data_IF_529613795760
#
_entry.id   IF_529613795760
#
_cell.length_a   1.000
_cell.length_b   1.000
_cell.length_c   1.000
_cell.angle_alpha   90.00
_cell.angle_beta   90.00
_cell.angle_gamma   90.00
#
_symmetry.space_group_name_H-M   'P 1'
#
loop_
_entity.id
_entity.type
_entity.pdbx_description
1 polymer ?
#
# COMPACT_ATOMS: atom_id res chain seq x y z
N UNK A 1 3.92 14.01 -22.07
CA UNK A 1 4.32 14.12 -20.60
C UNK A 1 4.76 12.44 -20.17
N UNK A 2 3.56 12.15 -19.71
CA UNK A 2 2.82 11.07 -18.80
C UNK A 2 2.92 9.72 -19.85
N UNK A 3 3.27 9.54 -20.84
CA UNK A 3 3.63 8.35 -21.63
C UNK A 3 5.27 8.49 -21.70
N UNK A 4 6.29 8.98 -21.70
CA UNK A 4 7.35 9.15 -21.44
C UNK A 4 7.84 8.73 -20.47
N UNK A 5 7.31 9.44 -19.02
CA UNK A 5 7.46 8.93 -17.60
C UNK A 5 7.03 7.32 -17.49
N UNK A 6 6.14 7.08 -17.82
CA UNK A 6 5.16 5.69 -18.10
C UNK A 6 6.44 4.75 -18.81
N UNK A 7 7.11 5.07 -19.58
CA UNK A 7 8.22 4.31 -20.42
C UNK A 7 9.44 4.07 -19.34
N UNK A 8 9.61 5.60 -18.86
CA UNK A 8 11.28 5.83 -18.14
C UNK A 8 10.84 4.54 -17.27
N UNK A 9 9.72 4.61 -16.13
CA UNK A 9 8.97 4.00 -15.10
C UNK A 9 9.59 2.35 -15.15
N UNK A 10 8.68 2.23 -16.61
CA UNK A 10 8.83 0.51 -16.70
C UNK A 10 9.99 0.10 -17.38
N UNK A 11 11.08 0.76 -17.54
CA UNK A 11 12.09 0.09 -17.98
C UNK A 11 12.91 0.25 -16.57
N UNK A 12 12.74 0.92 -15.75
CA UNK A 12 13.49 1.05 -14.23
C UNK A 12 13.04 -0.25 -13.46
N UNK A 13 11.90 -0.68 -13.67
CA UNK A 13 10.78 -1.47 -12.86
C UNK A 13 11.53 -2.83 -12.54
N UNK A 14 12.18 -3.47 -13.22
CA UNK A 14 12.97 -4.75 -12.82
C UNK A 14 13.76 -4.08 -12.35
N UNK A 15 14.51 -3.35 -12.64
CA UNK A 15 15.70 -2.82 -11.81
C UNK A 15 15.60 -2.52 -9.92
N UNK A 16 14.41 -1.33 -10.07
CA UNK A 16 13.96 -1.45 -8.39
C UNK A 16 13.29 -2.60 -8.05
N UNK A 17 12.74 -3.63 -9.07
CA UNK A 17 12.22 -4.71 -8.13
C UNK A 17 13.39 -5.80 -7.61
N UNK A 18 14.49 -6.00 -8.48
CA UNK A 18 15.81 -6.32 -8.09
C UNK A 18 16.43 -5.66 -7.07
N UNK A 19 16.30 -4.53 -6.77
CA UNK A 19 17.07 -3.81 -5.35
C UNK A 19 16.22 -4.20 -3.95
N UNK A 20 14.85 -3.88 -4.20
CA UNK A 20 13.74 -4.78 -3.29
C UNK A 20 14.12 -5.82 -2.88
N UNK A 21 14.39 -6.75 -3.74
CA UNK A 21 14.90 -8.18 -3.48
C UNK A 21 16.00 -8.23 -2.63
N UNK A 22 17.24 -7.44 -2.74
CA UNK A 22 18.43 -7.28 -2.14
C UNK A 22 18.40 -7.04 -0.85
N UNK A 23 16.72 -5.52 -0.66
CA UNK A 23 17.36 -5.07 0.56
C UNK A 23 16.49 -5.30 1.42
N UNK A 24 15.22 -6.17 0.92
CA UNK A 24 14.56 -6.66 1.84
C UNK A 24 15.02 -8.07 2.46
N UNK A 25 16.00 -9.12 2.16
CA UNK A 25 16.36 -10.25 3.16
C UNK A 25 15.09 -11.15 2.68
N UNK A 26 14.69 -11.42 1.54
CA UNK A 26 13.66 -12.38 1.76
C UNK A 26 12.05 -11.78 1.23
N UNK A 27 12.22 -10.80 0.38
CA UNK A 27 10.47 -10.34 -0.16
C UNK A 27 9.82 -11.76 -0.21
N UNK A 28 8.68 -11.69 0.63
CA UNK A 28 7.83 -12.84 0.70
C UNK A 28 6.84 -12.04 -0.95
N UNK A 29 6.95 -13.08 -1.73
CA UNK A 29 6.24 -13.38 -3.14
C UNK A 29 4.84 -12.34 -2.67
N UNK A 30 4.09 -12.27 -1.94
CA UNK A 30 2.88 -11.41 -1.16
C UNK A 30 3.04 -9.96 -1.75
N UNK A 31 4.46 -9.27 -1.12
CA UNK A 31 4.46 -8.28 -0.80
C UNK A 31 4.95 -7.59 -2.59
N UNK A 32 6.19 -8.07 -3.60
CA UNK A 32 6.21 -7.82 -4.46
C UNK A 32 4.78 -7.67 -5.61
N UNK A 33 3.96 -8.75 -4.92
CA UNK A 33 2.31 -8.91 -5.71
C UNK A 33 1.54 -7.84 -5.24
N UNK A 34 1.56 -7.11 -3.82
CA UNK A 34 0.97 -6.11 -4.33
C UNK A 34 1.62 -4.28 -4.16
N UNK A 35 2.96 -4.58 -4.05
CA UNK A 35 3.38 -3.27 -5.32
C UNK A 35 3.37 -3.16 -6.27
N UNK A 36 2.78 -4.29 -6.99
CA UNK A 36 2.57 -4.34 -8.70
C UNK A 36 1.12 -4.15 -8.47
N UNK A 37 0.61 -4.21 -7.59
CA UNK A 37 -0.96 -3.31 -7.63
C UNK A 37 -2.26 -4.61 -7.15
N UNK A 38 -1.31 -5.92 -7.34
CA UNK A 38 -2.40 -6.96 -7.09
C UNK A 38 -2.92 -6.99 -5.45
N UNK A 39 -3.77 -6.55 -5.04
CA UNK A 39 -4.50 -6.21 -4.18
C UNK A 39 -5.11 -7.86 -3.63
N UNK A 40 -4.94 -8.83 -2.63
CA UNK A 40 -5.60 -9.95 -2.77
C UNK A 40 -7.20 -9.87 -1.58
N UNK A 41 -8.11 -8.81 -2.27
CA UNK A 41 -9.45 -8.88 -1.72
C UNK A 41 -9.90 -7.93 -2.06
N UNK A 42 -11.22 -8.31 -3.52
CA UNK A 42 -12.30 -7.19 -3.72
C UNK A 42 -12.94 -6.62 -2.16
N UNK A 43 -13.01 -5.51 -2.21
CA UNK A 43 -14.05 -4.92 -1.13
C UNK A 43 -14.94 -4.71 -1.83
N UNK A 44 -16.31 -5.58 -1.68
CA UNK A 44 -17.88 -4.77 -2.37
C UNK A 44 -18.19 -3.46 -1.42
N UNK A 45 -17.71 -2.91 -0.64
CA UNK A 45 -17.89 -1.58 0.16
C UNK A 45 -16.78 -0.73 0.17
N UNK A 46 -16.98 0.41 -0.07
CA UNK A 46 -16.12 1.91 -0.39
C UNK A 46 -14.82 1.62 1.16
N UNK A 47 -14.21 1.67 0.72
CA UNK A 47 -12.67 1.37 1.16
C UNK A 47 -12.14 3.03 1.53
N UNK A 48 -11.98 3.04 2.76
CA UNK A 48 -10.75 4.22 2.92
C UNK A 48 -9.62 4.26 2.71
N UNK A 49 -8.79 4.69 2.31
CA UNK A 49 -7.31 4.63 1.82
C UNK A 49 -6.52 5.24 2.67
N UNK A 50 -5.99 5.36 3.77
CA UNK A 50 -4.82 6.07 4.26
C UNK A 50 -3.62 5.58 4.24
N UNK A 51 -2.76 7.17 3.66
CA UNK A 51 -1.29 6.59 3.22
C UNK A 51 -0.27 7.56 4.10
N UNK A 52 0.75 6.56 4.82
CA UNK A 52 1.73 7.74 5.53
C UNK A 52 3.03 7.44 5.02
N UNK A 53 4.19 8.23 4.80
CA UNK A 53 5.27 8.21 3.95
C UNK A 53 6.44 7.76 5.12
N UNK A 54 6.25 8.31 6.73
CA UNK A 54 7.34 8.02 7.76
C UNK A 54 6.66 7.33 8.88
N UNK A 55 7.38 6.84 9.95
CA UNK A 55 6.60 6.31 10.89
C UNK A 55 5.97 7.49 11.65
N UNK A 56 6.43 8.92 11.86
CA UNK A 56 5.82 9.72 12.27
C UNK A 56 4.51 9.96 11.91
N UNK A 57 4.05 10.26 10.73
CA UNK A 57 2.41 10.43 10.20
C UNK A 57 1.90 8.93 10.15
N UNK A 58 2.46 8.05 10.50
CA UNK A 58 1.70 6.85 10.71
C UNK A 58 1.25 6.83 11.80
N UNK A 59 2.12 7.32 13.40
CA UNK A 59 1.58 7.69 13.94
C UNK A 59 0.34 8.84 14.41
N UNK A 60 0.30 9.48 13.58
CA UNK A 60 -0.95 10.42 13.52
C UNK A 60 -1.77 9.73 12.57
N UNK A 61 -1.99 8.91 11.76
CA UNK A 61 -2.73 8.33 11.30
C UNK A 61 -3.55 7.42 12.11
N UNK A 62 -2.93 6.57 12.81
CA UNK A 62 -3.50 5.50 13.31
C UNK A 62 -4.53 5.74 14.37
N UNK A 63 -4.56 6.84 15.35
CA UNK A 63 -6.23 7.53 15.93
C UNK A 63 -7.21 7.49 15.11
N UNK A 64 -7.05 7.87 13.86
CA UNK A 64 -7.80 8.55 12.85
C UNK A 64 -8.19 7.33 12.57
N UNK A 65 -7.42 6.10 11.78
CA UNK A 65 -7.81 4.84 11.20
C UNK A 65 -8.75 4.35 11.97
N UNK A 66 -8.29 3.68 13.51
CA UNK A 66 -9.20 3.43 14.39
C UNK A 66 -10.30 3.58 14.65
N UNK A 67 -10.62 5.32 14.66
CA UNK A 67 -11.93 6.09 14.74
C UNK A 67 -12.56 5.55 13.63
N UNK A 68 -12.56 5.68 12.62
CA UNK A 68 -13.19 5.24 11.12
C UNK A 68 -13.76 4.08 10.95
N UNK A 69 -12.82 2.86 11.38
CA UNK A 69 -13.07 1.50 11.52
C UNK A 69 -14.40 1.43 12.41
N UNK A 70 -14.15 2.24 13.81
CA UNK A 70 -15.16 1.97 14.88
C UNK A 70 -16.64 2.46 14.52
N UNK A 71 -16.68 3.62 13.42
CA UNK A 71 -17.65 4.27 12.60
C UNK A 71 -18.32 3.06 11.53
N UNK A 72 -17.82 1.92 11.22
CA UNK A 72 -18.15 0.89 10.47
C UNK A 72 -17.10 0.88 8.83
N UNK A 73 -16.40 2.05 8.80
CA UNK A 73 -15.69 2.08 7.82
C UNK A 73 -14.53 0.79 7.23
N UNK A 74 -14.41 0.52 6.16
CA UNK A 74 -13.53 -0.06 5.53
C UNK A 74 -12.63 0.60 5.49
N UNK A 75 -11.59 0.40 6.77
CA UNK A 75 -10.14 0.97 6.48
C UNK A 75 -8.92 0.04 5.80
N UNK A 76 -7.96 0.94 4.97
CA UNK A 76 -7.06 0.09 4.78
C UNK A 76 -5.90 1.44 4.52
N UNK A 77 -5.32 1.17 5.80
CA UNK A 77 -3.31 1.75 5.63
C UNK A 77 -2.19 1.55 4.79
N UNK A 78 -1.43 1.98 4.35
CA UNK A 78 -0.45 2.11 3.67
C UNK A 78 1.11 3.15 4.01
N UNK A 79 2.15 2.34 4.20
CA UNK A 79 3.02 3.22 4.20
C UNK A 79 4.55 2.91 3.22
N UNK A 80 4.90 3.49 2.99
CA UNK A 80 6.54 3.43 1.99
C UNK A 80 7.99 3.07 2.59
N UNK A 81 8.24 3.41 3.74
CA UNK A 81 9.15 3.21 4.66
C UNK A 81 8.46 1.54 4.89
N UNK A 82 10.01 1.38 5.82
CA UNK A 82 10.03 -0.18 6.44
C UNK A 82 9.48 -0.03 7.64
N UNK A 83 9.88 1.05 8.10
CA UNK A 83 9.75 1.21 9.82
C UNK A 83 8.00 2.01 9.90
N UNK A 84 7.91 2.70 9.12
CA UNK A 84 5.87 2.84 8.99
C UNK A 84 5.03 1.44 8.87
N UNK A 85 5.68 0.50 7.75
CA UNK A 85 5.69 -0.84 7.62
C UNK A 85 5.23 -1.42 9.08
N UNK A 86 6.37 -1.71 9.47
CA UNK A 86 6.54 -2.58 10.56
C UNK A 86 5.73 -1.64 11.92
N UNK A 87 5.69 -0.68 11.77
CA UNK A 87 4.80 0.24 12.97
C UNK A 87 3.05 -0.50 12.44
N UNK A 88 2.88 -0.49 11.45
CA UNK A 88 1.48 -0.69 10.87
C UNK A 88 0.92 -2.26 11.24
N UNK A 89 1.83 -2.84 10.46
CA UNK A 89 1.75 -4.25 11.22
C UNK A 89 1.50 -4.74 12.65
N UNK A 90 2.12 -4.19 13.47
CA UNK A 90 2.08 -4.37 14.77
C UNK A 90 1.09 -3.78 15.72
N UNK A 91 0.42 -2.37 15.16
CA UNK A 91 -0.45 -1.58 15.34
C UNK A 91 -1.92 -2.30 15.39
N UNK A 92 -1.72 -2.84 13.87
CA UNK A 92 -3.03 -3.59 13.12
C UNK A 92 -3.12 -4.81 13.31
N UNK A 93 -2.35 -5.52 13.92
CA UNK A 93 -2.33 -7.15 13.79
C UNK A 93 -3.41 -8.54 13.73
N UNK A 94 -4.14 -7.17 15.32
CA UNK A 94 -5.16 -8.03 15.53
C UNK A 94 -6.33 -6.80 15.27
N UNK A 95 -6.62 -6.29 14.24
CA UNK A 95 -7.78 -5.58 13.89
C UNK A 95 -8.29 -5.58 13.10
N UNK A 96 -9.59 -5.30 12.31
CA UNK A 96 -10.27 -5.02 11.09
C UNK A 96 -9.38 -4.38 9.68
N UNK A 97 -8.40 -3.47 10.58
CA UNK A 97 -8.28 -2.54 9.46
C UNK A 97 -6.78 -3.33 9.00
N UNK A 98 -7.07 -3.31 7.62
CA UNK A 98 -6.54 -3.63 6.72
C UNK A 98 -4.83 -2.76 6.07
N UNK A 99 -3.40 -3.13 6.68
CA UNK A 99 -2.44 -2.35 5.72
C UNK A 99 -1.82 -3.30 4.64
N UNK A 100 -1.30 -2.44 3.82
CA UNK A 100 -0.61 -2.97 2.47
C UNK A 100 0.21 -2.21 2.28
N UNK A 101 1.44 -3.10 1.34
CA UNK A 101 2.87 -2.28 0.60
C UNK A 101 2.00 -0.96 -0.06
N UNK A 102 2.96 -0.32 0.21
CA UNK A 102 2.41 1.26 -0.99
C UNK A 102 3.28 0.63 -2.59
N UNK A 103 2.32 0.87 -3.29
CA UNK A 103 2.55 0.44 -4.92
C UNK A 103 3.84 1.27 -5.13
N UNK A 104 4.32 0.56 -6.27
CA UNK A 104 5.03 0.99 -7.16
C UNK A 104 4.63 2.83 -7.94
N UNK A 105 4.99 3.35 -8.06
CA UNK A 105 4.64 4.95 -8.70
C UNK A 105 4.24 4.59 -9.86
N UNK A 106 3.05 4.17 -10.57
CA UNK A 106 3.22 3.75 -11.61
C UNK A 106 1.53 4.10 -12.24
N UNK A 107 1.05 5.33 -12.89
CA UNK A 107 -0.34 5.48 -12.71
C UNK A 107 -1.58 4.23 -13.05
N UNK A 108 -1.01 3.37 -13.84
CA UNK A 108 -1.22 2.16 -14.40
C UNK A 108 -1.81 1.17 -13.07
N UNK A 109 -0.62 1.28 -12.18
CA UNK A 109 -0.58 0.56 -10.96
C UNK A 109 -1.65 1.01 -10.02
N UNK A 110 -1.76 2.39 -10.20
CA UNK A 110 -2.73 3.03 -8.83
C UNK A 110 -4.09 2.90 -9.24
N UNK A 111 -4.42 3.30 -10.85
CA UNK A 111 -5.88 2.86 -10.92
C UNK A 111 -6.33 1.31 -10.56
N UNK A 112 -5.35 0.50 -10.74
CA UNK A 112 -5.79 -0.97 -10.54
C UNK A 112 -6.28 -1.06 -8.80
N UNK A 113 -5.51 -0.41 -8.16
CA UNK A 113 -5.21 -0.54 -7.01
C UNK A 113 -6.54 0.43 -6.17
N UNK A 114 -7.20 1.22 -6.48
CA UNK A 114 -8.20 2.06 -6.62
C UNK A 114 -9.17 1.73 -6.91
N UNK A 115 -9.69 0.48 -8.49
CA UNK A 115 -10.47 -0.04 -8.37
C UNK A 115 -10.78 -1.45 -8.06
N UNK A 116 -9.54 -2.07 -6.99
CA UNK A 116 -9.28 -3.05 -6.07
C UNK A 116 -10.31 -2.80 -5.10
N UNK A 117 -9.93 -1.46 -4.38
CA UNK A 117 -10.29 -0.82 -2.98
C UNK A 117 -12.04 -0.22 -3.11
N UNK A 118 -12.14 0.49 -3.95
CA UNK A 118 -13.16 1.07 -4.45
C UNK A 118 -14.04 0.60 -5.40
N UNK A 119 -15.19 -0.08 -5.09
CA UNK A 119 -16.02 -0.11 -6.14
C UNK A 119 -16.64 0.85 -6.49
N UNK A 120 -17.06 1.29 -7.30
CA UNK A 120 -17.07 2.69 -8.11
C UNK A 120 -18.39 1.46 -9.04
#
# INVERSE_FOLDING_TARGET
MLIVYNLIYFLFLPLLMLRDFFILKSPKFKTILMKLGFYLGRSNEKTIWLHGVSLGEIKILTPLAKRLSQQGEQVVVSSTTNTGRDELEKVFKNSQIKTIVFPYDVPMIYKKLCLSLIHI
#
